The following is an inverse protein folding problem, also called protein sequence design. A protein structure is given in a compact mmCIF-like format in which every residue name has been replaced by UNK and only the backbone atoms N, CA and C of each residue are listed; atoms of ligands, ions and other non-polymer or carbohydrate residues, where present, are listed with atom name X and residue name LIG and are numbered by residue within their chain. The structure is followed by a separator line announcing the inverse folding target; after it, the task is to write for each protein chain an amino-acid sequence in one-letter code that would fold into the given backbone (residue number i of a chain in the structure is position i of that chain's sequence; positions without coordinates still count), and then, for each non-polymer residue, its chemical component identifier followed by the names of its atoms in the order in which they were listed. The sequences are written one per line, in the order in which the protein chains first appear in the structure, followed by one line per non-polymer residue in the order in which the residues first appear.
data_IF_864379177902
#
_entry.id   IF_864379177902
#
_cell.length_a   1.000
_cell.length_b   1.000
_cell.length_c   1.000
_cell.angle_alpha   90.00
_cell.angle_beta   90.00
_cell.angle_gamma   90.00
#
_symmetry.space_group_name_H-M   'P 1'
#
loop_
_entity.id
_entity.type
_entity.pdbx_description
1 polymer ?
#
# COMPACT_ATOMS: atom_id res chain seq x y z
N UNK A 1 41.71 -20.89 13.97
CA UNK A 1 41.06 -19.31 13.58
C UNK A 1 40.19 -19.33 12.18
N UNK A 2 39.03 -19.88 12.22
CA UNK A 2 38.31 -19.57 11.42
C UNK A 2 36.86 -18.65 11.76
N UNK A 3 37.23 -17.99 13.15
CA UNK A 3 36.10 -17.52 14.14
C UNK A 3 36.29 -16.32 14.34
N UNK A 4 37.14 -15.39 14.04
CA UNK A 4 37.61 -13.93 14.08
C UNK A 4 37.16 -13.60 12.73
N UNK A 5 37.53 -14.14 11.48
CA UNK A 5 36.74 -13.43 10.00
C UNK A 5 35.42 -13.32 10.17
N UNK A 6 34.50 -14.75 10.49
CA UNK A 6 33.48 -14.78 10.71
C UNK A 6 32.68 -14.07 11.44
N UNK A 7 33.03 -13.76 12.51
CA UNK A 7 32.98 -12.26 13.63
C UNK A 7 32.79 -10.82 13.14
N UNK A 8 33.32 -10.44 11.77
CA UNK A 8 33.91 -9.49 11.66
C UNK A 8 33.06 -9.24 10.51
N UNK A 9 32.42 -10.24 9.47
CA UNK A 9 32.01 -9.88 8.34
C UNK A 9 30.52 -9.93 9.11
N UNK A 10 30.04 -10.28 10.00
CA UNK A 10 28.77 -10.43 10.50
C UNK A 10 28.36 -9.07 11.47
N UNK A 11 29.61 -8.54 11.94
CA UNK A 11 29.52 -7.01 11.97
C UNK A 11 29.29 -6.22 11.48
N UNK A 12 30.24 -6.21 9.88
CA UNK A 12 30.13 -5.24 8.60
C UNK A 12 29.08 -5.63 8.35
N UNK A 13 28.14 -6.61 7.91
CA UNK A 13 26.74 -7.02 7.44
C UNK A 13 25.81 -6.39 7.96
N UNK A 14 25.95 -6.03 9.28
CA UNK A 14 24.80 -5.58 10.42
C UNK A 14 24.34 -4.44 10.67
N UNK A 15 25.05 -3.14 9.60
CA UNK A 15 25.06 -2.42 9.21
C UNK A 15 23.52 -1.75 8.25
N UNK A 16 22.54 -1.50 8.94
CA UNK A 16 21.07 -0.91 8.27
C UNK A 16 20.78 -0.66 7.29
N UNK A 17 20.35 -2.20 6.50
CA UNK A 17 19.40 -2.13 5.52
C UNK A 17 18.38 -1.93 5.89
N UNK A 18 17.26 -0.78 5.83
CA UNK A 18 16.24 -0.60 6.01
C UNK A 18 15.50 -2.00 5.60
N UNK A 19 14.78 -2.71 6.78
CA UNK A 19 14.09 -3.99 6.35
C UNK A 19 12.61 -3.28 6.00
N UNK A 20 12.68 -2.71 4.81
CA UNK A 20 11.07 -1.90 4.64
C UNK A 20 10.27 -2.94 4.66
N UNK A 21 9.29 -2.64 6.10
CA UNK A 21 8.43 -3.54 6.41
C UNK A 21 7.29 -3.68 5.78
N UNK A 22 7.38 -5.42 4.84
CA UNK A 22 6.08 -5.42 4.29
C UNK A 22 4.75 -4.88 5.00
N UNK A 23 4.05 -4.13 4.74
CA UNK A 23 2.94 -3.58 5.08
C UNK A 23 1.94 -5.25 4.71
N UNK A 24 0.92 -5.56 5.78
CA UNK A 24 0.13 -6.82 5.82
C UNK A 24 -0.90 -6.12 5.11
N UNK A 25 -1.36 -7.66 4.01
CA UNK A 25 -2.38 -6.93 3.37
C UNK A 25 -3.65 -6.41 3.79
N UNK A 26 -3.98 -6.76 4.73
CA UNK A 26 -5.35 -6.51 5.39
C UNK A 26 -5.20 -4.71 5.44
N UNK A 27 -3.36 -4.96 5.95
CA UNK A 27 -3.55 -2.69 6.24
C UNK A 27 -3.55 -1.88 4.57
N UNK A 28 -3.17 -2.98 3.24
CA UNK A 28 -3.02 -2.09 2.24
C UNK A 28 -4.49 -1.63 1.79
N UNK A 29 -5.11 -2.87 2.02
CA UNK A 29 -6.48 -2.90 1.48
C UNK A 29 -6.90 -1.82 2.67
N UNK A 30 -7.62 -1.77 3.24
CA UNK A 30 -7.79 -0.52 4.11
C UNK A 30 -7.49 0.33 3.63
N UNK A 31 -5.69 1.17 3.65
CA UNK A 31 -5.27 1.87 3.22
C UNK A 31 -5.49 2.24 1.50
N UNK A 32 -6.33 1.41 0.81
CA UNK A 32 -6.60 1.45 -0.41
C UNK A 32 -8.08 2.08 -0.64
N UNK A 33 -9.15 1.71 0.53
CA UNK A 33 -10.35 2.20 0.81
C UNK A 33 -10.33 3.16 1.13
N UNK A 34 -9.81 3.35 2.01
CA UNK A 34 -9.39 4.76 2.90
C UNK A 34 -8.93 6.30 1.49
N UNK A 35 -8.41 5.83 0.67
CA UNK A 35 -7.13 6.68 -0.25
C UNK A 35 -8.34 6.73 -1.27
N UNK A 36 -9.12 5.57 -1.97
CA UNK A 36 -10.54 5.75 -3.08
C UNK A 36 -11.66 7.02 -2.29
N UNK A 37 -12.32 6.56 -0.70
CA UNK A 37 -12.61 7.46 -0.31
C UNK A 37 -12.44 8.95 -0.25
N UNK A 38 -11.64 9.36 -0.07
CA UNK A 38 -10.91 10.36 -0.35
C UNK A 38 -10.49 11.24 -1.42
N UNK A 39 -10.44 9.86 -2.44
CA UNK A 39 -10.00 10.25 -4.11
C UNK A 39 -12.26 10.89 -4.54
N UNK A 40 -12.86 10.11 -4.50
CA UNK A 40 -14.21 10.29 -4.62
C UNK A 40 -14.95 11.50 -3.73
N UNK A 41 -14.08 11.91 -2.28
CA UNK A 41 -14.74 13.48 -2.22
C UNK A 41 -13.98 14.34 -2.50
N UNK A 42 -12.76 13.95 -3.03
CA UNK A 42 -11.65 15.19 -3.50
C UNK A 42 -12.78 15.42 -5.18
N UNK A 43 -13.18 14.57 -5.89
CA UNK A 43 -13.90 14.29 -7.16
C UNK A 43 -15.33 14.99 -7.55
N UNK A 44 -16.12 14.88 -5.87
CA UNK A 44 -16.82 15.83 -6.03
C UNK A 44 -17.09 16.94 -5.40
N UNK A 45 -16.08 17.49 -5.06
CA UNK A 45 -15.62 18.95 -4.58
C UNK A 45 -14.58 19.92 -5.55
N UNK A 46 -13.74 18.95 -6.18
CA UNK A 46 -12.86 20.05 -7.06
C UNK A 46 -13.65 21.11 -8.36
N UNK A 47 -14.16 22.21 -8.08
CA UNK A 47 -13.82 23.17 -8.55
C UNK A 47 -12.72 24.16 -9.65
N UNK A 48 -11.65 23.78 -9.61
CA UNK A 48 -10.50 24.34 -10.54
C UNK A 48 -10.53 23.83 -11.87
N UNK A 49 -10.99 24.39 -12.98
CA UNK A 49 -10.81 23.58 -14.47
C UNK A 49 -9.42 22.89 -14.86
N UNK A 50 -8.50 23.29 -14.15
CA UNK A 50 -7.26 22.60 -14.41
C UNK A 50 -7.00 21.24 -13.78
N UNK A 51 -7.68 21.19 -13.01
CA UNK A 51 -7.63 19.92 -12.02
C UNK A 51 -8.83 18.58 -11.74
N UNK A 52 -9.51 18.90 -12.80
CA UNK A 52 -10.59 18.14 -13.29
C UNK A 52 -10.11 16.88 -13.74
N UNK A 53 -9.88 17.11 -15.02
CA UNK A 53 -8.46 15.53 -15.52
C UNK A 53 -7.97 14.97 -14.24
N UNK A 54 -7.19 15.75 -13.18
CA UNK A 54 -6.40 14.79 -12.34
C UNK A 54 -7.25 14.50 -11.47
N UNK A 55 -8.58 15.19 -10.72
CA UNK A 55 -9.28 14.34 -10.19
C UNK A 55 -9.68 12.73 -10.57
N UNK A 56 -10.45 13.04 -12.03
CA UNK A 56 -10.77 12.10 -13.16
C UNK A 56 -9.87 10.57 -12.86
N UNK A 57 -8.92 11.26 -13.13
CA UNK A 57 -7.46 10.13 -13.51
C UNK A 57 -7.37 9.35 -12.09
N UNK A 58 -7.49 10.06 -10.79
CA UNK A 58 -7.04 10.02 -9.36
C UNK A 58 -9.00 8.90 -8.77
N UNK A 59 -9.68 8.93 -9.21
CA UNK A 59 -10.87 8.11 -8.34
C UNK A 59 -10.76 6.56 -9.17
N UNK A 60 -10.47 7.03 -10.55
CA UNK A 60 -10.23 5.58 -11.43
C UNK A 60 -9.01 4.78 -10.78
N UNK A 61 -7.93 5.54 -10.58
CA UNK A 61 -6.25 4.32 -10.54
C UNK A 61 -6.77 4.22 -8.70
N UNK A 62 -7.19 4.91 -7.87
CA UNK A 62 -7.65 4.50 -6.18
C UNK A 62 -8.89 3.38 -6.56
N UNK A 63 -10.02 3.61 -7.02
CA UNK A 63 -10.83 2.67 -7.43
C UNK A 63 -10.26 1.19 -7.96
N UNK A 64 -9.43 0.76 -8.86
CA UNK A 64 -8.66 -0.08 -9.24
C UNK A 64 -7.55 -0.51 -8.61
N UNK A 65 -6.88 0.14 -8.00
CA UNK A 65 -6.04 -0.30 -6.54
C UNK A 65 -6.58 -0.90 -5.72
N UNK A 66 -8.03 -0.64 -4.99
CA UNK A 66 -8.77 -0.83 -3.84
C UNK A 66 -9.49 -2.45 -4.54
N UNK A 67 -9.47 -2.54 -5.63
CA UNK A 67 -10.84 -3.57 -6.39
C UNK A 67 -9.44 -4.70 -7.00
N UNK A 68 -7.79 -4.25 -7.10
CA UNK A 68 -7.24 -5.69 -7.30
C UNK A 68 -7.05 -5.69 -6.21
N UNK A 69 -6.89 -5.29 -5.02
CA UNK A 69 -6.40 -5.25 -3.83
C UNK A 69 -7.50 -6.89 -2.94
N UNK A 70 -8.67 -6.50 -3.37
CA UNK A 70 -9.98 -7.02 -3.15
C UNK A 70 -9.88 -8.72 -3.42
N UNK A 71 -9.79 -8.20 -5.12
CA UNK A 71 -9.27 -9.60 -5.47
C UNK A 71 -8.13 -10.04 -4.67
N UNK A 72 -6.80 -9.78 -4.60
CA UNK A 72 -6.49 -10.52 -4.07
C UNK A 72 -6.07 -11.01 -2.81
N UNK A 73 -6.90 -10.15 -1.99
CA UNK A 73 -7.45 -11.17 -0.31
C UNK A 73 -8.06 -11.98 -0.60
N UNK A 74 -9.35 -12.26 -1.36
CA UNK A 74 -10.23 -13.30 -1.16
C UNK A 74 -8.87 -14.30 -1.85
N UNK A 75 -8.20 -14.44 -2.78
CA UNK A 75 -7.33 -15.63 -3.58
C UNK A 75 -6.55 -16.02 -2.27
N UNK A 76 -6.01 -14.88 -1.26
CA UNK A 76 -5.29 -15.02 0.13
C UNK A 76 -6.04 -15.89 1.12
N UNK A 77 -7.85 -16.09 0.89
CA UNK A 77 -8.35 -16.18 1.91
C UNK A 77 -8.72 -15.66 2.98
N UNK A 78 -8.20 -14.36 2.99
CA UNK A 78 -9.04 -12.71 3.66
C UNK A 78 -10.35 -12.72 3.45
N UNK A 79 -11.30 -13.45 4.30
CA UNK A 79 -12.39 -13.15 4.63
C UNK A 79 -12.48 -11.19 4.82
N UNK A 80 -12.28 -10.24 4.08
CA UNK A 80 -12.80 -9.21 4.22
C UNK A 80 -14.21 -9.47 4.70
N UNK A 81 -14.67 -9.35 5.86
CA UNK A 81 -16.43 -8.67 6.30
C UNK A 81 -16.35 -7.26 5.75
N UNK A 82 -17.31 -7.27 4.86
CA UNK A 82 -17.11 -5.57 4.53
C UNK A 82 -18.28 -5.09 5.49
N UNK A 83 -18.76 -5.77 6.35
CA UNK A 83 -19.04 -4.55 7.56
C UNK A 83 -18.42 -4.61 9.17
N UNK A 84 -17.48 -5.38 9.53
CA UNK A 84 -17.31 -5.47 10.46
C UNK A 84 -16.50 -4.18 11.32
#
# INVERSE_FOLDING_TARGET
MKTALMQIFSRVLRKNIPVTKYQPLRDQLEQARHEWLSAQNYYNNVSDADLVDYAAYHIQATEKKYTYLLKRARHEGLRASPFD
#
